data_IF_559400884572
#
_entry.id   IF_559400884572
#
_cell.length_a   1.000
_cell.length_b   1.000
_cell.length_c   1.000
_cell.angle_alpha   90.00
_cell.angle_beta   90.00
_cell.angle_gamma   90.00
#
_symmetry.space_group_name_H-M   'P 1'
#
loop_
_entity.id
_entity.type
_entity.pdbx_description
1 polymer ?
#
# COMPACT_ATOMS: atom_id res chain seq x y z
N UNK A 1 42.46 26.17 20.89
CA UNK A 1 41.44 24.84 21.06
C UNK A 1 40.44 24.90 19.91
N UNK A 2 39.51 25.94 19.57
CA UNK A 2 38.13 25.97 19.07
C UNK A 2 38.40 25.62 17.25
N UNK A 3 39.82 26.00 16.67
CA UNK A 3 40.51 25.11 15.13
C UNK A 3 40.09 23.78 15.40
N UNK A 4 41.07 23.05 16.37
CA UNK A 4 40.81 22.02 16.25
C UNK A 4 39.46 21.37 16.32
N UNK A 5 38.60 21.05 17.10
CA UNK A 5 37.23 21.08 17.13
C UNK A 5 36.57 21.20 15.70
N UNK A 6 36.81 22.10 15.15
CA UNK A 6 36.22 22.59 13.47
C UNK A 6 36.17 21.61 12.79
N UNK A 7 37.74 20.98 13.11
CA UNK A 7 38.45 19.75 11.62
C UNK A 7 37.48 18.68 12.51
N UNK A 8 37.83 18.31 13.19
CA UNK A 8 37.57 16.94 13.78
C UNK A 8 36.04 16.99 13.23
N UNK A 9 35.11 18.19 13.51
CA UNK A 9 33.86 17.66 13.05
C UNK A 9 33.67 18.05 11.73
N UNK A 10 34.40 18.62 10.79
CA UNK A 10 33.98 18.32 9.57
C UNK A 10 34.46 17.04 8.80
N UNK A 11 35.79 16.25 9.25
CA UNK A 11 36.17 15.38 9.36
C UNK A 11 34.95 14.03 9.30
N UNK A 12 34.42 14.09 10.10
CA UNK A 12 33.09 13.16 10.77
C UNK A 12 32.16 13.39 10.05
N UNK A 13 31.64 14.78 9.61
CA UNK A 13 30.52 14.60 8.40
C UNK A 13 31.09 14.28 7.37
N UNK A 14 32.16 14.06 6.61
CA UNK A 14 32.69 13.62 5.49
C UNK A 14 33.01 12.48 6.00
N UNK A 15 32.80 11.68 6.93
CA UNK A 15 32.96 9.83 6.95
C UNK A 15 31.52 9.64 6.99
N UNK A 16 30.77 10.49 7.60
CA UNK A 16 29.21 9.96 7.64
C UNK A 16 28.81 10.11 6.13
N UNK A 17 28.88 11.35 5.29
CA UNK A 17 28.88 11.65 4.00
C UNK A 17 29.51 10.00 3.05
N UNK A 18 29.95 9.96 3.16
CA UNK A 18 30.99 8.67 2.09
C UNK A 18 30.23 7.41 2.89
N UNK A 19 29.81 6.84 4.16
CA UNK A 19 29.67 6.10 4.37
C UNK A 19 28.04 5.68 4.14
N UNK A 20 27.38 6.98 4.21
CA UNK A 20 25.97 6.64 3.37
C UNK A 20 25.74 6.83 2.11
N UNK A 21 27.05 7.39 1.29
CA UNK A 21 26.95 7.42 -0.47
C UNK A 21 27.29 5.88 -0.95
N UNK A 22 27.99 5.23 0.12
CA UNK A 22 28.49 3.86 0.11
C UNK A 22 27.31 3.16 0.14
N UNK A 23 26.51 3.24 0.78
CA UNK A 23 25.23 2.42 0.83
C UNK A 23 23.79 2.95 0.67
N UNK A 24 23.78 4.40 0.20
CA UNK A 24 23.24 4.90 -1.15
C UNK A 24 23.38 4.06 -2.67
N UNK A 25 24.76 3.99 -2.81
CA UNK A 25 25.15 3.30 -4.49
C UNK A 25 24.40 1.61 -4.06
N UNK A 26 24.52 1.07 -3.41
CA UNK A 26 23.81 -0.04 -3.11
C UNK A 26 22.51 -0.47 -2.81
N UNK A 27 22.01 0.62 -2.52
CA UNK A 27 20.50 0.59 -2.43
C UNK A 27 20.42 0.67 -3.88
N UNK A 28 20.13 1.94 -4.17
CA UNK A 28 20.32 2.70 -5.84
C UNK A 28 20.23 1.04 -6.80
N UNK A 29 21.08 0.55 -6.59
CA UNK A 29 21.76 -0.72 -7.58
C UNK A 29 20.84 -1.56 -7.21
N UNK A 30 20.34 -2.32 -5.61
CA UNK A 30 19.58 -3.37 -5.70
C UNK A 30 17.77 -2.20 -5.85
N UNK A 31 17.89 -1.15 -6.02
CA UNK A 31 16.28 -1.21 -6.89
C UNK A 31 16.63 -0.43 -7.92
N UNK A 32 17.60 -0.25 -8.61
CA UNK A 32 17.82 -0.38 -10.27
C UNK A 32 18.34 -0.99 -11.66
N UNK A 33 18.79 -2.18 -10.17
CA UNK A 33 19.34 -3.35 -11.01
C UNK A 33 18.32 -4.33 -11.50
N UNK A 34 18.63 -3.92 -13.34
CA UNK A 34 18.21 -5.61 -13.52
C UNK A 34 18.04 -7.16 -13.20
N UNK A 35 17.07 -7.80 -13.04
CA UNK A 35 16.95 -9.08 -12.86
C UNK A 35 18.44 -9.95 -13.23
N UNK A 36 19.49 -10.84 -12.90
CA UNK A 36 20.54 -11.29 -13.15
C UNK A 36 19.96 -12.14 -14.36
N UNK A 37 20.63 -12.33 -15.16
CA UNK A 37 19.88 -13.48 -16.67
C UNK A 37 20.31 -14.61 -15.83
N UNK A 38 19.36 -15.54 -15.63
CA UNK A 38 19.76 -16.97 -15.18
C UNK A 38 20.24 -18.09 -15.87
N UNK A 39 21.18 -18.11 -15.16
CA UNK A 39 22.62 -19.00 -15.25
C UNK A 39 21.82 -20.23 -16.58
N UNK A 40 21.31 -20.11 -17.66
CA UNK A 40 21.31 -21.75 -18.49
C UNK A 40 22.30 -22.37 -18.04
N UNK A 41 22.46 -23.33 -17.52
CA UNK A 41 23.44 -24.85 -17.41
C UNK A 41 22.98 -25.53 -18.90
N UNK A 42 24.62 -25.42 -19.09
CA UNK A 42 24.73 -26.09 -20.85
C UNK A 42 24.88 -27.54 -20.50
N UNK A 43 24.21 -28.12 -20.77
CA UNK A 43 23.98 -29.88 -20.44
C UNK A 43 24.96 -30.40 -21.90
N UNK A 44 25.81 -30.57 -22.30
CA UNK A 44 27.13 -31.05 -23.67
C UNK A 44 26.21 -31.78 -24.32
N UNK A 45 25.82 -32.40 -25.06
CA UNK A 45 24.71 -33.55 -25.70
C UNK A 45 26.06 -33.86 -26.78
N UNK A 46 26.56 -34.81 -26.10
CA UNK A 46 27.52 -35.68 -27.34
C UNK A 46 26.52 -35.91 -28.25
N UNK A 47 27.02 -35.89 -29.55
CA UNK A 47 25.90 -36.03 -30.72
C UNK A 47 27.05 -38.17 -31.08
N UNK A 48 25.29 -39.07 -31.78
CA UNK A 48 25.41 -40.07 -32.20
C UNK A 48 24.33 -40.07 -33.08
N UNK A 49 24.93 -40.86 -34.42
CA UNK A 49 24.57 -40.83 -35.83
C UNK A 49 23.44 -41.34 -35.81
N UNK A 50 22.07 -40.45 -36.96
CA UNK A 50 21.24 -41.04 -37.03
C UNK A 50 21.15 -42.46 -38.46
N UNK A 51 20.41 -42.77 -37.95
CA UNK A 51 19.84 -43.53 -39.25
C UNK A 51 18.09 -43.66 -39.35
N UNK A 52 17.36 -43.87 -40.52
CA UNK A 52 16.00 -43.13 -40.49
C UNK A 52 15.28 -44.38 -40.98
N UNK A 53 14.20 -43.41 -40.84
CA UNK A 53 12.53 -44.32 -41.37
C UNK A 53 11.56 -45.39 -40.31
N UNK A 54 10.77 -45.08 -39.96
CA UNK A 54 9.37 -45.37 -40.30
C UNK A 54 8.15 -44.15 -39.58
N UNK A 55 7.13 -43.92 -40.82
CA UNK A 55 5.52 -42.95 -40.22
C UNK A 55 4.89 -43.53 -39.38
N UNK A 56 4.44 -43.36 -38.31
CA UNK A 56 3.30 -43.71 -37.64
C UNK A 56 2.89 -42.44 -37.15
N UNK A 57 1.20 -42.18 -37.90
CA UNK A 57 -0.10 -41.89 -37.16
C UNK A 57 -0.12 -40.73 -36.08
N UNK A 58 -0.57 -39.52 -36.40
CA UNK A 58 -1.05 -38.70 -35.52
C UNK A 58 -2.30 -39.04 -34.32
N UNK A 59 -1.64 -38.94 -32.82
CA UNK A 59 -2.34 -39.19 -31.84
C UNK A 59 -2.08 -37.87 -31.50
N UNK A 60 -3.02 -37.16 -30.96
CA UNK A 60 -4.01 -35.83 -30.58
C UNK A 60 -3.53 -36.39 -28.84
N UNK A 61 -2.83 -35.42 -28.25
CA UNK A 61 -2.39 -35.68 -26.59
C UNK A 61 -2.73 -34.14 -26.10
N UNK A 62 -3.63 -34.10 -25.37
CA UNK A 62 -4.01 -32.95 -24.38
C UNK A 62 -3.03 -31.76 -23.57
N UNK A 63 -3.62 -30.55 -24.44
CA UNK A 63 -2.61 -29.94 -22.88
C UNK A 63 -2.51 -30.10 -21.90
N UNK A 64 -1.01 -29.84 -21.28
CA UNK A 64 -1.00 -30.19 -19.91
C UNK A 64 -1.24 -28.78 -19.30
N UNK A 65 -2.14 -28.66 -18.38
CA UNK A 65 -2.67 -28.41 -17.21
C UNK A 65 -1.61 -28.13 -16.70
N UNK A 66 -0.47 -26.70 -16.47
CA UNK A 66 -0.06 -26.20 -15.30
C UNK A 66 -1.11 -26.37 -14.12
N UNK A 67 -0.82 -27.31 -13.35
CA UNK A 67 -1.24 -26.98 -11.79
C UNK A 67 0.26 -26.09 -10.73
N UNK A 68 -0.97 -24.95 -11.00
CA UNK A 68 -0.46 -24.15 -9.86
C UNK A 68 -1.13 -24.85 -8.53
N UNK A 69 -0.15 -25.16 -7.55
CA UNK A 69 -0.73 -25.70 -6.55
C UNK A 69 -1.26 -24.00 -5.64
N UNK A 70 -2.40 -24.56 -5.58
CA UNK A 70 -3.08 -23.77 -4.46
C UNK A 70 -2.49 -23.54 -2.80
N UNK A 71 -2.66 -22.48 -2.49
CA UNK A 71 -2.18 -22.65 -1.48
C UNK A 71 -3.41 -23.12 -0.32
N UNK A 72 -2.51 -23.81 0.85
CA UNK A 72 -2.53 -24.92 1.49
C UNK A 72 -3.02 -23.99 3.13
N UNK A 73 -3.97 -22.85 2.85
CA UNK A 73 -4.90 -22.25 3.97
C UNK A 73 -6.16 -22.87 3.68
N UNK A 74 -7.07 -22.93 4.52
CA UNK A 74 -8.34 -23.68 4.29
C UNK A 74 -9.02 -22.57 3.46
N UNK A 75 -9.80 -23.07 2.54
CA UNK A 75 -10.40 -22.40 1.94
C UNK A 75 -11.76 -21.09 2.54
N UNK A 76 -11.45 -20.21 2.51
CA UNK A 76 -12.52 -19.16 3.23
C UNK A 76 -13.83 -19.00 2.20
N UNK A 77 -15.34 -19.31 3.43
CA UNK A 77 -16.60 -20.19 2.58
C UNK A 77 -16.49 -18.62 1.54
N UNK A 78 -16.26 -17.47 1.67
CA UNK A 78 -16.57 -16.33 0.28
C UNK A 78 -16.22 -16.39 -0.55
N UNK A 79 -16.09 -15.62 -1.62
CA UNK A 79 -16.19 -15.63 -3.07
C UNK A 79 -15.18 -14.88 -3.48
N UNK A 80 -13.68 -15.48 -4.16
CA UNK A 80 -12.34 -14.56 -4.66
C UNK A 80 -12.57 -14.63 -6.52
N UNK A 81 -12.81 -13.49 -6.59
CA UNK A 81 -13.44 -12.96 -8.35
C UNK A 81 -12.28 -12.10 -8.84
N UNK A 82 -11.52 -12.96 -9.90
CA UNK A 82 -10.31 -12.45 -10.77
C UNK A 82 -11.31 -11.33 -11.81
N UNK A 83 -10.79 -10.16 -11.84
CA UNK A 83 -11.07 -9.37 -12.76
C UNK A 83 -10.09 -8.64 -13.77
N UNK A 84 -10.44 -7.51 -14.33
CA UNK A 84 -9.23 -6.77 -15.08
C UNK A 84 -10.04 -5.56 -15.90
N UNK A 85 -8.91 -4.09 -15.46
CA UNK A 85 -9.82 -3.01 -16.07
C UNK A 85 -8.93 -2.67 -16.89
N UNK A 86 -9.62 -1.84 -18.11
CA UNK A 86 -8.85 -1.73 -19.42
C UNK A 86 -9.53 -0.22 -19.48
N UNK A 87 -7.94 0.49 -19.19
CA UNK A 87 -8.13 1.97 -19.01
C UNK A 87 -9.06 2.33 -20.86
N UNK A 88 -9.96 3.48 -20.80
CA UNK A 88 -10.13 4.00 -21.70
C UNK A 88 -8.84 4.31 -22.28
N UNK A 89 -8.61 4.85 -24.00
CA UNK A 89 -7.90 5.62 -24.51
C UNK A 89 -7.38 6.66 -23.85
N UNK A 90 -5.95 6.89 -23.34
CA UNK A 90 -5.80 8.30 -22.74
C UNK A 90 -5.07 9.11 -24.73
N UNK A 91 -6.00 9.55 -24.75
CA UNK A 91 -5.44 10.96 -25.95
C UNK A 91 -3.93 10.77 -26.24
N UNK A 92 -3.13 10.67 -25.30
CA UNK A 92 -1.96 10.58 -25.61
C UNK A 92 -1.27 9.26 -25.66
N UNK A 93 -1.94 7.95 -25.36
CA UNK A 93 -1.59 6.61 -24.96
C UNK A 93 -1.99 5.60 -26.34
N UNK A 94 -0.80 5.29 -27.08
CA UNK A 94 -1.37 4.15 -28.35
C UNK A 94 -1.57 3.10 -27.89
N UNK A 95 -1.53 2.62 -27.11
CA UNK A 95 -2.30 1.21 -26.10
C UNK A 95 -3.05 1.54 -24.88
N UNK A 96 -3.94 0.61 -24.85
CA UNK A 96 -5.15 0.44 -23.51
C UNK A 96 -3.87 -0.16 -22.86
N UNK A 97 -4.17 0.52 -21.43
CA UNK A 97 -3.18 -0.58 -20.03
C UNK A 97 -4.19 -0.95 -19.59
N UNK A 98 -3.81 -2.60 -19.21
CA UNK A 98 -4.75 -2.99 -18.37
C UNK A 98 -4.19 -3.44 -16.75
N UNK A 99 -5.20 -3.09 -15.74
CA UNK A 99 -4.50 -3.54 -14.75
C UNK A 99 -6.09 -4.90 -14.22
N UNK A 100 -5.13 -6.11 -13.59
CA UNK A 100 -5.57 -7.11 -13.09
C UNK A 100 -5.70 -6.07 -11.37
N UNK A 101 -7.39 -7.26 -10.52
CA UNK A 101 -7.68 -6.57 -9.88
C UNK A 101 -8.44 -8.13 -9.21
N UNK A 102 -8.71 -7.87 -8.15
CA UNK A 102 -9.49 -9.31 -7.09
C UNK A 102 -10.07 -8.75 -6.08
N UNK A 103 -11.50 -9.07 -6.10
CA UNK A 103 -12.77 -9.04 -4.94
C UNK A 103 -12.66 -10.06 -4.15
N UNK A 104 -12.63 -10.13 -3.00
CA UNK A 104 -13.18 -10.78 -2.04
C UNK A 104 -14.82 -10.46 -1.45
N UNK A 105 -15.52 -11.55 -1.59
CA UNK A 105 -16.95 -10.89 -1.22
C UNK A 105 -17.50 -12.07 -0.17
N UNK A 106 -17.14 -11.89 1.44
CA UNK A 106 -17.64 -12.89 2.54
C UNK A 106 -18.70 -13.69 1.97
N UNK A 107 -19.24 -15.00 2.57
CA UNK A 107 -20.43 -15.55 2.84
C UNK A 107 -21.40 -14.96 2.74
N UNK A 108 -21.28 -14.21 3.84
CA UNK A 108 -22.24 -12.73 4.38
C UNK A 108 -22.78 -11.95 3.36
N UNK A 109 -21.97 -11.68 2.00
CA UNK A 109 -22.69 -10.87 1.29
C UNK A 109 -23.82 -12.03 0.28
N UNK A 110 -24.10 -13.17 0.49
CA UNK A 110 -25.50 -13.33 -0.20
C UNK A 110 -26.54 -13.35 0.66
N UNK A 111 -26.59 -12.30 2.17
CA UNK A 111 -27.99 -12.34 2.26
C UNK A 111 -28.98 -10.46 1.25
N UNK A 112 -30.19 -10.79 1.56
CA UNK A 112 -30.77 -10.19 0.91
C UNK A 112 -30.53 -8.65 0.73
N UNK A 113 -30.17 -7.67 0.36
CA UNK A 113 -30.34 -6.09 0.53
C UNK A 113 -29.16 -5.81 1.74
N UNK A 114 -28.18 -6.76 2.06
CA UNK A 114 -27.27 -6.12 2.90
C UNK A 114 -26.25 -5.06 1.92
N UNK A 115 -25.78 -4.19 2.25
CA UNK A 115 -25.07 -3.69 1.94
C UNK A 115 -23.74 -3.49 2.44
N UNK A 116 -22.62 -4.01 1.81
CA UNK A 116 -21.17 -4.27 2.61
C UNK A 116 -20.14 -3.25 2.25
N UNK A 117 -19.16 -3.01 3.05
CA UNK A 117 -18.51 -1.60 3.95
C UNK A 117 -17.49 -2.48 2.34
N UNK A 118 -16.70 -1.72 2.12
CA UNK A 118 -15.24 -1.81 0.71
C UNK A 118 -13.71 -1.68 1.80
N UNK A 119 -13.07 -2.55 1.66
CA UNK A 119 -11.14 -1.96 2.01
C UNK A 119 -10.76 -2.81 1.01
N UNK A 120 -10.16 -1.37 0.03
CA UNK A 120 -8.89 -1.42 -1.03
C UNK A 120 -8.10 -1.70 -0.42
N UNK A 121 -7.22 -2.66 -0.55
CA UNK A 121 -5.83 -3.39 -0.34
C UNK A 121 -4.86 -2.71 -1.39
N UNK A 122 -3.60 -1.80 -1.32
CA UNK A 122 -2.70 -1.79 -1.62
C UNK A 122 -1.27 -2.31 -1.77
N UNK A 123 -0.72 -3.55 -2.38
CA UNK A 123 0.22 -4.08 -2.10
C UNK A 123 1.66 -2.92 -2.31
N UNK A 124 3.37 -3.52 -1.32
CA UNK A 124 4.29 -2.60 -2.03
C UNK A 124 4.99 -3.48 -3.29
N UNK A 125 6.03 -2.96 -2.90
CA UNK A 125 6.96 -3.24 -4.14
C UNK A 125 7.39 -4.64 -3.84
N UNK A 126 7.50 -4.83 -4.79
CA UNK A 126 8.13 -6.73 -5.31
C UNK A 126 7.46 -7.74 -4.32
N UNK A 127 5.62 -7.58 -4.07
CA UNK A 127 4.58 -7.89 -3.67
C UNK A 127 3.90 -8.35 -5.34
N UNK A 128 2.75 -9.16 -4.64
CA UNK A 128 1.83 -9.63 -5.67
C UNK A 128 0.54 -9.38 -4.66
N UNK A 129 -0.57 -9.92 -5.20
CA UNK A 129 -2.28 -10.14 -4.33
C UNK A 129 -1.86 -11.04 -3.65
N UNK A 130 -1.86 -12.21 -4.21
CA UNK A 130 -1.82 -13.51 -3.23
C UNK A 130 -0.77 -13.56 -1.88
N UNK A 131 0.47 -13.13 -1.82
CA UNK A 131 1.52 -12.45 -1.30
C UNK A 131 1.01 -11.83 0.22
N UNK A 132 0.15 -10.49 -0.72
CA UNK A 132 -0.73 -9.91 0.00
C UNK A 132 -1.39 -9.90 0.91
N UNK A 133 -2.65 -10.64 0.75
CA UNK A 133 -4.01 -11.22 0.92
C UNK A 133 -3.66 -12.21 1.98
N UNK A 134 -2.58 -13.54 1.93
CA UNK A 134 -2.17 -13.98 3.20
C UNK A 134 -1.36 -13.10 3.75
N UNK A 135 -0.67 -12.24 3.67
CA UNK A 135 0.66 -11.79 4.98
C UNK A 135 -0.30 -11.06 5.60
N UNK A 136 -1.60 -9.76 5.26
CA UNK A 136 -2.34 -9.11 5.99
C UNK A 136 -3.26 -9.61 6.64
N UNK A 137 -3.67 -11.30 5.85
CA UNK A 137 -5.09 -12.26 6.42
C UNK A 137 -6.14 -10.80 6.47
N UNK A 138 -6.02 -10.14 5.46
CA UNK A 138 -7.53 -9.04 5.63
C UNK A 138 -8.72 -9.99 5.07
N UNK A 139 -8.51 -10.99 4.15
CA UNK A 139 -10.20 -11.60 3.54
C UNK A 139 -10.69 -12.62 5.23
N UNK A 140 -9.90 -13.14 6.21
CA UNK A 140 -9.88 -13.85 7.19
C UNK A 140 -10.76 -12.89 7.85
N UNK A 141 -10.22 -11.58 8.24
CA UNK A 141 -11.09 -10.66 9.03
C UNK A 141 -12.02 -10.08 8.34
N UNK A 142 -12.74 -9.78 6.44
CA UNK A 142 -13.26 -9.78 6.27
C UNK A 142 -14.29 -10.94 6.41
N UNK A 143 -14.25 -12.12 6.15
CA UNK A 143 -15.22 -12.99 6.52
C UNK A 143 -15.84 -13.00 7.52
N UNK A 144 -15.09 -12.80 9.13
CA UNK A 144 -15.55 -12.79 10.34
C UNK A 144 -16.59 -11.55 10.65
N UNK A 145 -16.05 -10.29 9.31
CA UNK A 145 -16.79 -8.85 9.79
C UNK A 145 -18.06 -8.43 9.11
N UNK A 146 -17.83 -9.58 7.76
CA UNK A 146 -19.04 -8.95 6.94
C UNK A 146 -18.61 -7.72 6.19
N UNK A 147 -17.51 -7.50 5.24
CA UNK A 147 -17.22 -6.76 4.22
C UNK A 147 -16.33 -6.87 3.16
N UNK A 148 -16.36 -6.68 1.90
CA UNK A 148 -15.79 -6.64 0.84
C UNK A 148 -14.41 -6.45 0.56
N UNK A 149 -13.74 -7.19 0.12
CA UNK A 149 -12.17 -6.76 -0.29
C UNK A 149 -11.90 -6.21 -1.51
N UNK A 150 -10.78 -5.33 -1.79
CA UNK A 150 -10.72 -5.42 -3.37
C UNK A 150 -8.89 -4.65 -3.30
N UNK A 151 -8.33 -6.05 -4.25
CA UNK A 151 -7.38 -5.70 -4.58
C UNK A 151 -6.53 -5.41 -5.62
N UNK A 152 -6.50 -3.92 -5.94
CA UNK A 152 -5.56 -3.94 -7.32
C UNK A 152 -4.40 -4.59 -7.29
N UNK A 153 -3.98 -4.60 -8.87
CA UNK A 153 -2.59 -5.50 -8.75
C UNK A 153 -2.07 -4.31 -9.90
N UNK A 154 -0.32 -4.37 -9.13
CA UNK A 154 0.37 -3.74 -10.34
C UNK A 154 1.22 -4.24 -11.70
N UNK A 155 1.53 -4.14 -12.52
CA UNK A 155 1.77 -5.06 -13.73
C UNK A 155 3.50 -5.42 -13.65
N UNK A 156 3.87 -5.90 -14.21
CA UNK A 156 5.66 -5.90 -14.59
C UNK A 156 5.62 -5.30 -15.69
N UNK A 157 4.60 -4.86 -16.24
CA UNK A 157 4.67 -4.03 -17.71
C UNK A 157 4.67 -2.57 -17.30
N UNK A 158 4.08 -2.18 -16.11
CA UNK A 158 3.87 -0.81 -15.73
C UNK A 158 5.00 -0.59 -14.53
N UNK A 159 5.59 -1.65 -14.15
CA UNK A 159 7.04 -1.55 -12.50
C UNK A 159 7.34 -2.70 -13.05
N UNK A 160 8.96 -3.19 -13.00
CA UNK A 160 9.39 -4.37 -13.65
C UNK A 160 9.62 -4.92 -11.82
N UNK A 161 9.17 -3.88 -10.50
CA UNK A 161 9.35 -4.70 -9.03
C UNK A 161 7.80 -4.39 -8.91
N UNK A 162 6.85 -3.83 -9.54
CA UNK A 162 5.27 -4.46 -9.32
C UNK A 162 5.20 -3.05 -8.28
N UNK A 163 6.21 -2.12 -8.31
CA UNK A 163 5.97 -0.47 -7.48
C UNK A 163 4.72 -0.04 -8.53
N UNK A 164 3.66 0.94 -7.32
CA UNK A 164 2.84 2.29 -7.71
C UNK A 164 3.67 3.20 -7.84
N UNK A 165 3.36 3.80 -8.95
CA UNK A 165 4.36 4.93 -9.73
C UNK A 165 3.68 6.14 -8.93
N UNK A 166 3.83 5.85 -7.92
CA UNK A 166 3.17 7.14 -6.54
C UNK A 166 4.12 8.60 -6.83
N UNK A 167 5.42 8.22 -7.56
CA UNK A 167 6.69 9.53 -7.49
C UNK A 167 5.96 10.21 -8.85
N UNK A 168 5.51 9.62 -9.45
CA UNK A 168 5.12 9.89 -11.18
C UNK A 168 4.00 11.33 -10.47
N UNK A 169 4.18 12.45 -11.19
CA UNK A 169 3.34 13.91 -11.12
C UNK A 169 1.92 13.47 -11.73
N UNK A 170 1.53 13.19 -12.72
CA UNK A 170 0.55 12.61 -13.24
C UNK A 170 -0.06 11.88 -12.30
N UNK A 171 0.06 10.73 -11.31
CA UNK A 171 -0.11 10.12 -10.75
C UNK A 171 -0.13 10.76 -9.63
N UNK A 172 0.25 11.81 -9.03
CA UNK A 172 0.15 12.68 -7.87
C UNK A 172 -1.04 13.35 -7.81
N UNK A 173 -1.05 13.89 -8.88
CA UNK A 173 -2.00 14.85 -9.67
C UNK A 173 -3.87 13.89 -9.89
N UNK A 174 -3.67 12.87 -9.68
CA UNK A 174 -4.85 11.80 -9.76
C UNK A 174 -4.85 10.91 -10.77
N UNK A 175 -4.37 11.12 -12.03
CA UNK A 175 -4.33 10.27 -12.88
C UNK A 175 -3.55 9.20 -12.72
N UNK A 176 -2.65 8.47 -14.23
CA UNK A 176 -2.24 7.61 -14.24
C UNK A 176 -2.49 6.41 -13.34
N UNK A 177 -1.63 5.98 -12.04
CA UNK A 177 -2.50 4.76 -11.16
C UNK A 177 -3.24 5.46 -10.37
N UNK A 178 -3.47 6.32 -10.02
CA UNK A 178 -4.28 6.59 -9.08
C UNK A 178 -6.05 6.51 -9.79
N UNK A 179 -5.90 7.37 -11.01
CA UNK A 179 -7.49 7.14 -11.84
C UNK A 179 -7.71 5.83 -12.01
N UNK A 180 -6.92 4.88 -12.27
CA UNK A 180 -7.25 3.26 -12.47
C UNK A 180 -7.60 2.94 -11.57
N UNK A 181 -7.06 3.01 -10.43
CA UNK A 181 -7.51 2.50 -9.07
C UNK A 181 -9.06 2.94 -8.45
N UNK A 182 -9.38 4.31 -8.67
CA UNK A 182 -10.47 4.86 -8.79
C UNK A 182 -11.77 4.35 -9.21
N UNK A 183 -11.11 4.24 -10.56
CA UNK A 183 -11.84 3.93 -11.41
C UNK A 183 -12.87 2.28 -11.58
N UNK A 184 -11.36 1.35 -10.74
CA UNK A 184 -11.80 0.31 -10.53
C UNK A 184 -13.01 0.15 -9.29
N UNK A 185 -12.66 1.33 -8.34
CA UNK A 185 -13.23 0.99 -7.04
C UNK A 185 -15.10 1.65 -7.69
N UNK A 186 -15.16 2.59 -8.45
CA UNK A 186 -16.65 2.61 -8.46
C UNK A 186 -17.35 1.31 -9.82
N UNK A 187 -16.18 0.61 -10.60
CA UNK A 187 -16.86 -0.52 -11.23
C UNK A 187 -17.73 -1.38 -9.97
N UNK A 188 -16.38 -1.71 -8.85
CA UNK A 188 -16.93 -2.32 -8.07
C UNK A 188 -18.10 -2.23 -7.12
N UNK A 189 -18.19 -0.88 -7.04
CA UNK A 189 -19.67 -0.55 -6.11
C UNK A 189 -20.39 -0.20 -7.44
N UNK A 190 -20.66 -0.27 -8.25
CA UNK A 190 -21.97 -0.32 -9.17
C UNK A 190 -22.33 -1.73 -9.58
N UNK A 191 -21.53 -2.80 -9.54
CA UNK A 191 -21.43 -4.30 -9.81
C UNK A 191 -21.90 -5.00 -8.59
N UNK A 192 -21.82 -4.66 -7.66
CA UNK A 192 -21.55 -5.25 -6.30
C UNK A 192 -22.63 -4.67 -5.07
N UNK A 193 -22.78 -4.95 -4.07
CA UNK A 193 -23.75 -4.36 -2.91
C UNK A 193 -23.03 -4.22 -2.27
N UNK A 194 -22.24 -2.73 -2.25
CA UNK A 194 -21.61 -1.68 -1.86
C UNK A 194 -22.16 -0.32 -1.52
N UNK A 195 -22.08 -0.27 0.26
CA UNK A 195 -22.16 0.29 0.64
C UNK A 195 -21.04 1.91 0.59
N UNK A 196 -21.36 2.66 -0.62
CA UNK A 196 -21.22 4.31 -1.19
C UNK A 196 -20.56 5.06 0.25
N UNK A 197 -21.16 5.04 1.42
CA UNK A 197 -20.78 5.63 2.32
C UNK A 197 -19.60 5.10 2.86
N UNK A 198 -19.15 3.66 2.91
CA UNK A 198 -18.16 3.20 3.50
C UNK A 198 -17.40 2.10 2.80
N UNK A 199 -16.49 3.41 2.30
CA UNK A 199 -15.62 2.75 1.38
C UNK A 199 -14.30 3.44 1.87
N UNK A 200 -13.59 2.22 2.03
CA UNK A 200 -11.86 2.74 3.01
C UNK A 200 -11.17 2.21 1.91
N UNK A 201 -9.40 3.03 2.33
CA UNK A 201 -8.67 2.36 1.20
C UNK A 201 -7.25 2.37 2.39
N UNK A 202 -6.37 1.09 2.28
CA UNK A 202 -4.79 1.08 2.84
C UNK A 202 -4.23 0.19 2.16
N UNK A 203 -2.68 0.29 2.89
CA UNK A 203 -1.83 -0.01 1.72
C UNK A 203 -0.74 -0.33 2.56
N UNK A 204 0.17 -1.21 2.25
CA UNK A 204 1.62 -1.07 2.51
C UNK A 204 2.78 -0.15 1.62
N UNK A 205 3.72 0.48 2.05
CA UNK A 205 4.61 0.74 1.24
C UNK A 205 4.44 2.15 0.17
N UNK A 206 4.92 1.32 -0.58
CA UNK A 206 4.18 2.30 -2.63
C UNK A 206 2.77 2.25 -2.38
N UNK A 207 2.03 0.84 -1.48
CA UNK A 207 0.89 0.95 -1.67
C UNK A 207 -0.13 2.22 -0.53
N UNK A 208 0.99 2.41 0.49
CA UNK A 208 -0.19 3.03 1.29
C UNK A 208 0.24 4.72 0.57
N UNK A 209 0.97 4.75 0.14
CA UNK A 209 1.66 6.41 -0.56
C UNK A 209 0.80 6.31 -1.54
N UNK A 210 0.34 5.39 -2.16
CA UNK A 210 -0.84 5.15 -3.70
C UNK A 210 -2.30 5.21 -2.53
N UNK A 211 -2.32 4.90 -1.20
CA UNK A 211 -3.74 4.91 -0.93
C UNK A 211 -3.98 6.41 -0.68
N UNK A 212 -2.96 7.04 0.03
CA UNK A 212 -2.98 8.73 0.66
C UNK A 212 -3.34 9.67 -1.07
N UNK A 213 -2.73 9.12 -1.92
CA UNK A 213 -2.95 9.89 -3.32
C UNK A 213 -4.38 9.58 -4.13
N UNK A 214 -5.03 8.20 -3.92
CA UNK A 214 -5.91 8.27 -4.37
C UNK A 214 -7.41 8.84 -3.18
N UNK A 215 -7.01 8.62 -1.95
CA UNK A 215 -7.87 9.45 -0.73
C UNK A 215 -8.13 11.05 -0.76
N UNK A 216 -6.75 11.21 -1.73
CA UNK A 216 -6.53 13.34 -1.83
C UNK A 216 -6.96 13.60 -3.00
N UNK A 217 -7.11 12.92 -4.28
CA UNK A 217 -7.62 13.52 -4.93
C UNK A 217 -9.04 12.61 -5.21
N UNK A 218 -9.70 11.72 -4.80
CA UNK A 218 -10.78 11.18 -4.71
C UNK A 218 -11.86 11.29 -3.21
N UNK A 219 -11.79 12.78 -3.24
CA UNK A 219 -11.90 12.63 -1.59
C UNK A 219 -13.51 12.13 -1.37
N UNK A 220 -14.25 12.56 -2.46
CA UNK A 220 -15.74 11.69 -2.41
C UNK A 220 -16.27 10.40 -2.57
N UNK A 221 -14.94 9.71 -2.93
CA UNK A 221 -14.69 8.04 -2.87
C UNK A 221 -14.54 7.84 -1.56
N UNK A 222 -13.52 8.08 -1.07
CA UNK A 222 -12.75 7.20 -0.32
C UNK A 222 -13.69 7.91 1.57
N UNK A 223 -14.28 7.43 1.80
CA UNK A 223 -14.63 7.67 3.76
C UNK A 223 -13.34 7.41 4.51
N UNK A 224 -11.90 7.05 4.63
CA UNK A 224 -11.01 7.09 5.12
C UNK A 224 -9.48 6.02 4.90
N UNK A 225 -8.74 6.57 4.99
CA UNK A 225 -7.46 6.26 4.80
C UNK A 225 -6.72 5.49 5.98
N UNK A 226 -6.08 3.94 5.61
CA UNK A 226 -4.71 3.51 6.14
C UNK A 226 -3.52 3.70 5.31
N UNK A 227 -2.43 3.96 6.77
CA UNK A 227 -1.28 4.21 5.60
C UNK A 227 0.08 3.14 6.39
N UNK A 228 0.47 2.05 6.05
CA UNK A 228 1.65 1.24 6.67
C UNK A 228 2.62 2.05 5.80
N UNK A 229 4.08 2.08 6.43
CA UNK A 229 4.77 2.17 6.27
C UNK A 229 4.66 3.66 4.99
N UNK A 230 4.13 4.54 4.54
CA UNK A 230 4.08 5.75 3.59
C UNK A 230 4.47 6.19 3.69
N UNK A 231 4.91 6.87 2.42
CA UNK A 231 5.75 8.51 2.36
C UNK A 231 4.91 9.53 2.52
N UNK A 232 5.41 10.55 2.98
CA UNK A 232 4.92 12.05 2.87
C UNK A 232 4.00 12.17 1.67
N UNK A 233 2.63 12.64 0.90
CA UNK A 233 2.30 13.14 0.15
C UNK A 233 3.02 14.24 -0.72
N UNK A 234 2.60 14.72 -1.83
CA UNK A 234 2.78 15.73 -3.06
C UNK A 234 4.67 16.12 -3.12
N UNK A 235 5.30 15.04 -3.13
CA UNK A 235 6.88 15.43 -2.92
C UNK A 235 7.67 14.35 -3.86
N UNK A 236 8.39 14.61 -4.18
CA UNK A 236 9.29 13.09 -4.64
C UNK A 236 9.39 12.70 -6.08
N UNK A 237 8.83 13.72 -7.27
CA UNK A 237 8.39 13.67 -8.64
C UNK A 237 9.36 12.91 -9.59
N UNK A 238 10.73 12.43 -9.02
CA UNK A 238 11.68 11.47 -10.12
C UNK A 238 11.99 10.01 -9.05
N UNK A 239 12.42 9.41 -9.69
CA UNK A 239 12.89 7.86 -8.95
C UNK A 239 13.94 8.47 -7.81
N UNK A 240 14.80 9.42 -8.34
CA UNK A 240 15.99 9.78 -7.03
C UNK A 240 15.06 11.33 -6.14
N UNK A 241 14.16 11.48 -6.62
CA UNK A 241 13.38 12.53 -5.19
C UNK A 241 12.39 11.30 -4.73
N UNK A 242 11.96 10.43 -4.96
CA UNK A 242 10.96 9.30 -3.98
C UNK A 242 12.44 9.19 -3.26
N UNK A 243 13.26 8.39 -3.32
CA UNK A 243 14.27 7.77 -3.11
C UNK A 243 14.55 9.29 -1.40
N UNK A 244 14.60 10.17 -1.80
CA UNK A 244 15.02 11.26 -0.77
C UNK A 244 13.80 11.66 -0.11
N UNK A 245 12.35 11.44 -0.50
CA UNK A 245 11.66 11.17 0.26
C UNK A 245 11.52 9.91 1.23
N UNK A 246 11.43 8.62 0.95
CA UNK A 246 11.91 7.96 1.46
C UNK A 246 12.81 8.02 2.97
N UNK A 247 13.65 8.50 2.85
CA UNK A 247 15.01 8.86 3.86
C UNK A 247 14.67 10.30 4.73
N UNK A 248 14.23 11.10 4.21
CA UNK A 248 14.15 12.61 4.78
C UNK A 248 12.61 13.40 4.99
N UNK A 249 12.09 12.63 4.05
CA UNK A 249 11.21 13.27 4.35
C UNK A 249 10.91 15.02 3.26
N UNK A 250 9.71 15.22 3.24
CA UNK A 250 10.03 16.49 2.22
C UNK A 250 10.36 17.66 3.14
N UNK A 251 11.50 17.88 2.52
CA UNK A 251 12.43 19.20 2.46
C UNK A 251 10.88 20.34 2.65
N UNK A 252 10.59 20.75 2.10
CA UNK A 252 9.29 21.91 1.96
C UNK A 252 8.30 21.55 3.49
N UNK A 253 7.95 22.62 3.55
CA UNK A 253 6.78 22.45 4.78
C UNK A 253 5.40 21.41 4.24
N UNK A 254 5.14 20.22 5.28
CA UNK A 254 4.78 19.08 4.58
C UNK A 254 2.92 19.97 4.71
N UNK A 255 2.47 21.02 5.34
CA UNK A 255 1.22 21.71 5.17
C UNK A 255 0.71 22.60 3.75
N UNK A 256 2.12 23.08 3.23
CA UNK A 256 1.90 23.83 2.12
C UNK A 256 1.69 23.05 1.23
N UNK A 257 1.55 21.81 0.68
CA UNK A 257 1.25 20.72 -0.01
C UNK A 257 -0.06 20.68 0.24
N UNK A 258 -0.66 20.34 1.15
CA UNK A 258 -1.96 20.46 1.37
C UNK A 258 -2.80 21.14 1.05
N UNK A 259 -2.57 22.87 0.98
CA UNK A 259 -2.88 23.80 0.76
C UNK A 259 -3.52 23.77 -0.81
N UNK A 260 -2.71 23.34 -1.54
CA UNK A 260 -2.86 22.98 -3.51
C UNK A 260 -3.58 21.91 -3.18
N UNK A 261 -4.15 21.01 -2.19
CA UNK A 261 -4.91 19.71 -2.59
C UNK A 261 -6.55 20.56 -2.31
N UNK A 262 -6.29 21.61 -1.17
CA UNK A 262 -7.37 22.17 -0.47
C UNK A 262 -7.98 23.13 -1.34
N UNK A 263 -7.48 23.49 -2.17
CA UNK A 263 -7.54 24.39 -2.71
C UNK A 263 -8.39 23.93 -4.21
N UNK A 264 -7.61 22.26 -4.60
CA UNK A 264 -9.08 22.10 -6.21
C UNK A 264 -10.12 21.68 -5.30
N UNK A 265 -10.72 21.50 -4.21
CA UNK A 265 -12.13 21.39 -3.98
C UNK A 265 -12.95 22.72 -2.73
N UNK A 266 -13.68 23.21 -2.88
CA UNK A 266 -14.15 23.96 -2.64
C UNK A 266 -14.67 23.74 -1.09
N UNK A 267 -14.99 22.42 -0.68
CA UNK A 267 -15.54 22.16 0.45
C UNK A 267 -14.34 20.83 0.38
N UNK A 268 -13.55 20.80 1.42
CA UNK A 268 -12.84 19.21 1.46
C UNK A 268 -13.38 18.27 2.19
N UNK A 269 -14.00 17.59 1.75
CA UNK A 269 -14.87 16.83 3.00
C UNK A 269 -14.04 15.96 4.45
N UNK A 270 -13.89 15.66 5.31
CA UNK A 270 -13.22 15.22 6.38
C UNK A 270 -12.55 14.08 5.86
N UNK A 271 -10.93 13.70 5.97
CA UNK A 271 -10.60 12.41 6.05
C UNK A 271 -9.97 12.26 6.97
N UNK A 272 -10.66 10.77 7.56
CA UNK A 272 -9.82 10.33 8.50
C UNK A 272 -8.92 9.53 8.74
N UNK A 273 -7.98 9.29 8.74
CA UNK A 273 -6.36 8.60 8.59
C UNK A 273 -6.18 7.84 10.08
N UNK A 274 -5.59 6.05 9.51
CA UNK A 274 -4.69 5.96 10.53
C UNK A 274 -3.46 5.47 9.86
N UNK A 275 -2.36 5.90 10.28
CA UNK A 275 -0.68 5.96 10.32
C UNK A 275 -0.54 4.76 10.97
N UNK A 276 0.22 3.89 10.71
CA UNK A 276 1.14 2.11 11.51
C UNK A 276 2.34 2.99 10.82
N UNK A 277 3.46 3.10 11.39
CA UNK A 277 5.19 3.07 11.19
C UNK A 277 5.69 1.92 12.18
N UNK A 278 6.99 1.53 11.62
CA UNK A 278 8.18 0.71 12.41
C UNK A 278 8.82 2.38 12.82
N UNK A 279 9.30 2.08 14.19
CA UNK A 279 10.07 2.91 14.52
C UNK A 279 12.00 2.45 14.10
N UNK A 280 12.17 1.08 14.06
CA UNK A 280 13.28 1.29 12.77
C UNK A 280 13.16 0.85 11.13
N UNK A 281 11.64 1.33 10.89
CA UNK A 281 12.11 1.13 9.52
C UNK A 281 13.15 2.52 8.61
N UNK A 282 14.05 1.90 8.12
CA UNK A 282 15.19 2.17 7.78
C UNK A 282 14.53 2.51 5.68
N UNK A 283 13.91 1.74 5.26
CA UNK A 283 13.52 1.93 3.89
C UNK A 283 12.36 3.42 3.87
N UNK A 284 11.26 3.09 4.85
CA UNK A 284 10.89 4.58 4.33
C UNK A 284 11.00 5.06 6.07
N UNK A 285 11.53 6.33 6.60
CA UNK A 285 12.04 6.59 7.67
C UNK A 285 10.78 7.31 7.94
N UNK A 286 10.83 6.99 9.27
CA UNK A 286 9.57 7.40 10.69
C UNK A 286 9.42 9.00 10.27
N UNK A 287 10.06 9.72 10.26
CA UNK A 287 10.00 11.21 9.62
C UNK A 287 8.66 11.30 8.78
N UNK A 288 8.32 10.41 7.31
CA UNK A 288 7.42 10.33 6.88
C UNK A 288 6.14 10.44 7.44
N UNK A 289 5.80 9.60 8.25
CA UNK A 289 4.44 9.33 8.97
C UNK A 289 4.54 10.64 9.95
N UNK A 290 5.68 11.34 10.65
CA UNK A 290 5.26 12.64 11.31
C UNK A 290 4.85 13.85 10.09
N UNK A 291 5.51 13.70 9.13
CA UNK A 291 4.99 14.68 7.93
C UNK A 291 3.48 14.36 7.64
N UNK A 292 3.31 12.99 7.79
CA UNK A 292 1.88 12.67 7.44
C UNK A 292 1.07 12.93 8.15
N UNK A 293 1.44 13.09 9.61
CA UNK A 293 0.30 13.40 10.72
C UNK A 293 0.35 14.40 10.54
N UNK A 294 1.33 15.62 10.21
CA UNK A 294 1.22 17.65 10.26
C UNK A 294 0.08 17.46 8.91
N UNK A 295 0.45 16.91 7.74
CA UNK A 295 -0.86 16.95 6.76
C UNK A 295 -2.23 16.74 7.06
N UNK A 296 -2.13 15.32 7.80
CA UNK A 296 -3.82 15.23 7.65
C UNK A 296 -4.45 16.14 8.56
N UNK A 297 -3.43 16.87 9.90
CA UNK A 297 -4.30 17.55 10.51
C UNK A 297 -4.58 18.86 9.98
N UNK A 298 -3.40 19.46 9.03
CA UNK A 298 -4.21 21.00 8.48
C UNK A 298 -5.34 20.37 7.52
N UNK A 299 -5.51 18.81 7.04
CA UNK A 299 -6.63 18.64 5.84
C UNK A 299 -7.94 18.89 6.60
N UNK A 300 -7.66 18.01 7.76
CA UNK A 300 -9.27 18.12 8.75
C UNK A 300 -8.90 19.29 9.52
N UNK A 301 -8.28 20.20 9.31
CA UNK A 301 -8.26 21.45 10.55
C UNK A 301 -8.21 21.64 11.76
N UNK A 302 -7.49 20.39 12.42
CA UNK A 302 -7.20 20.06 13.52
C UNK A 302 -5.89 21.34 13.63
N UNK A 303 -6.70 21.90 15.19
CA UNK A 303 -5.95 23.08 15.66
C UNK A 303 -4.19 22.45 16.12
N UNK A 304 -3.38 23.28 16.37
CA UNK A 304 -1.94 22.82 16.56
C UNK A 304 -2.39 22.69 17.89
N UNK A 305 -2.42 22.96 18.68
CA UNK A 305 -2.90 23.07 20.34
C UNK A 305 -4.16 22.30 20.80
N UNK A 306 -4.28 21.36 19.50
CA UNK A 306 -5.38 20.53 20.00
C UNK A 306 -5.02 19.65 20.93
N UNK A 307 -5.33 18.62 21.99
CA UNK A 307 -5.41 17.67 22.82
C UNK A 307 -4.79 16.88 22.35
N UNK A 308 -3.86 15.65 22.58
CA UNK A 308 -3.62 14.99 21.76
C UNK A 308 -3.65 13.62 22.55
N UNK A 309 -4.46 12.34 22.59
CA UNK A 309 -4.44 11.40 23.86
C UNK A 309 -3.49 10.64 23.39
N UNK A 310 -2.17 10.43 23.89
CA UNK A 310 -0.84 9.34 23.73
C UNK A 310 -1.22 8.14 25.09
N UNK A 311 -0.96 7.08 24.06
CA UNK A 311 -1.04 6.05 24.99
C UNK A 311 -0.22 5.14 24.79
N UNK A 312 0.76 4.56 25.95
CA UNK A 312 1.84 3.38 25.64
C UNK A 312 1.22 2.27 25.84
N UNK A 313 2.11 1.27 25.29
CA UNK A 313 1.48 -0.41 25.07
C UNK A 313 2.77 -1.03 25.72
N UNK A 314 3.00 -1.12 26.51
CA UNK A 314 4.26 -2.75 26.40
C UNK A 314 4.53 -3.53 25.62
N UNK A 315 5.27 -4.03 25.31
CA UNK A 315 5.08 -4.84 24.30
C UNK A 315 4.50 -6.27 25.17
N UNK A 316 4.68 -7.30 24.51
CA UNK A 316 4.51 -8.72 25.35
C UNK A 316 5.30 -10.34 24.42
N UNK A 317 5.39 -11.17 25.46
CA UNK A 317 6.29 -12.11 25.19
C UNK A 317 6.11 -12.63 23.89
N UNK A 318 6.95 -13.23 23.05
CA UNK A 318 7.12 -14.18 21.94
C UNK A 318 6.19 -15.13 22.15
N UNK A 319 6.14 -16.12 23.14
CA UNK A 319 5.25 -17.27 23.55
C UNK A 319 4.15 -16.99 24.00
N UNK A 320 3.21 -15.66 24.03
CA UNK A 320 2.18 -14.93 24.47
C UNK A 320 1.20 -15.08 23.21
N UNK A 321 -0.01 -15.28 23.97
CA UNK A 321 -0.77 -15.32 22.80
C UNK A 321 -1.56 -14.95 21.94
N UNK A 322 -1.36 -13.53 22.31
CA UNK A 322 -0.79 -12.40 21.53
C UNK A 322 0.24 -11.42 21.43
N UNK A 323 1.34 -12.17 20.40
CA UNK A 323 2.53 -11.53 20.80
C UNK A 323 2.70 -10.15 20.10
N UNK A 324 3.21 -8.70 20.59
CA UNK A 324 3.20 -7.75 20.09
C UNK A 324 4.34 -6.96 20.38
N UNK A 325 5.15 -6.28 19.84
CA UNK A 325 6.25 -4.95 20.23
C UNK A 325 5.51 -4.22 20.67
N UNK A 326 5.98 -3.29 21.67
CA UNK A 326 5.64 -2.12 22.28
C UNK A 326 5.54 -1.40 21.11
N UNK A 327 4.34 -0.45 21.49
CA UNK A 327 4.35 0.81 20.53
C UNK A 327 3.29 1.81 21.58
N UNK A 328 3.28 3.10 20.48
CA UNK A 328 2.84 4.10 20.98
C UNK A 328 1.42 4.54 19.86
N UNK A 329 0.34 5.08 20.99
CA UNK A 329 -1.05 5.42 20.06
C UNK A 329 -1.01 6.96 20.40
N UNK A 330 -1.17 7.87 18.82
CA UNK A 330 -1.85 9.44 19.15
C UNK A 330 -2.73 9.20 18.66
N UNK A 331 -3.49 10.12 19.41
CA UNK A 331 -4.74 10.01 18.77
C UNK A 331 -5.71 11.52 18.63
N UNK A 332 -6.03 12.20 17.70
CA UNK A 332 -6.51 13.52 17.58
C UNK A 332 -7.97 13.35 16.78
N UNK A 333 -8.33 14.27 17.61
CA UNK A 333 -9.65 14.39 17.87
C UNK A 333 -10.21 15.98 17.27
N UNK A 334 -11.42 15.87 16.50
CA UNK A 334 -11.92 16.93 15.96
C UNK A 334 -13.73 16.62 16.37
N UNK A 335 -14.54 17.57 16.97
CA UNK A 335 -15.91 17.51 17.86
C UNK A 335 -16.22 16.14 17.98
N UNK A 336 -14.94 15.92 18.77
CA UNK A 336 -15.60 14.65 19.25
C UNK A 336 -15.06 13.62 18.75
N UNK A 337 -14.84 13.44 17.61
CA UNK A 337 -14.69 12.27 16.79
C UNK A 337 -13.32 12.27 16.39
N UNK A 338 -12.69 10.87 16.59
CA UNK A 338 -11.14 10.90 16.33
C UNK A 338 -10.79 10.42 14.90
N UNK A 339 -10.40 11.13 14.17
CA UNK A 339 -10.07 11.39 13.19
C UNK A 339 -8.42 11.03 12.20
N UNK A 340 -7.57 10.96 13.36
CA UNK A 340 -5.90 10.98 13.35
C UNK A 340 -5.98 9.43 14.43
N UNK A 341 -5.38 8.69 14.19
CA UNK A 341 -4.49 7.78 14.90
C UNK A 341 -3.41 7.49 14.49
N UNK A 342 -2.06 7.43 14.65
CA UNK A 342 -0.99 7.07 14.75
C UNK A 342 -0.32 6.13 15.60
N UNK A 343 -0.17 5.24 14.86
CA UNK A 343 0.79 3.90 15.61
C UNK A 343 2.09 4.15 15.41
N UNK A 344 3.00 4.17 16.66
CA UNK A 344 4.50 4.24 16.36
C UNK A 344 4.98 2.75 17.46
N UNK A 345 5.33 2.01 15.80
CA UNK A 345 5.55 0.66 17.00
C UNK A 345 7.30 0.59 16.54
N UNK A 346 8.38 0.55 18.07
CA UNK A 346 9.27 0.88 18.42
C UNK A 346 10.42 -0.48 17.79
N UNK A 347 10.33 -1.43 17.74
CA UNK A 347 11.14 -2.24 16.86
C UNK A 347 10.53 -2.85 15.67
N UNK A 348 9.91 -2.22 15.05
CA UNK A 348 9.50 -2.74 13.62
C UNK A 348 10.16 -1.99 12.81
N UNK A 349 10.77 -2.56 11.72
CA UNK A 349 10.94 -2.22 10.45
C UNK A 349 10.20 -2.53 9.44
N UNK A 350 10.56 -2.52 7.92
CA UNK A 350 9.62 -1.96 6.97
C UNK A 350 9.07 -3.33 7.16
N UNK A 351 7.77 -3.50 7.47
CA UNK A 351 6.85 -4.66 7.19
C UNK A 351 5.47 -4.54 7.77
N UNK A 352 4.76 -5.09 7.34
CA UNK A 352 3.01 -5.29 8.30
C UNK A 352 2.90 -5.94 9.30
N UNK A 353 2.78 -5.06 10.71
CA UNK A 353 2.45 -5.28 11.70
C UNK A 353 1.78 -6.47 11.92
N UNK A 354 1.83 -7.35 12.80
CA UNK A 354 0.93 -8.80 13.25
C UNK A 354 0.38 -9.66 12.00
N UNK A 355 1.13 -9.63 10.50
CA UNK A 355 1.07 -10.47 9.35
C UNK A 355 1.85 -11.88 9.69
N UNK A 356 1.53 -12.54 8.52
CA UNK A 356 2.20 -13.62 8.34
C UNK A 356 3.63 -13.84 7.97
N UNK A 357 4.55 -13.93 9.13
CA UNK A 357 6.13 -13.67 8.96
C UNK A 357 7.11 -14.93 8.55
N UNK A 358 5.76 -15.57 7.96
CA UNK A 358 6.64 -16.59 6.87
C UNK A 358 6.89 -15.75 5.72
N UNK A 359 6.28 -14.92 4.98
CA UNK A 359 6.01 -14.06 4.31
C UNK A 359 6.61 -12.83 4.21
N UNK A 360 7.48 -12.54 3.10
CA UNK A 360 8.35 -11.18 3.09
C UNK A 360 7.38 -10.19 3.21
N UNK A 361 7.75 -8.89 3.97
CA UNK A 361 7.38 -7.83 4.18
C UNK A 361 6.33 -7.88 5.26
N UNK A 362 5.87 -8.74 6.02
CA UNK A 362 5.71 -9.21 7.16
C UNK A 362 6.08 -9.27 8.85
N UNK A 363 5.40 -8.92 9.63
CA UNK A 363 6.50 -9.01 10.83
C UNK A 363 4.91 -9.82 11.74
N UNK A 364 5.21 -10.65 12.20
CA UNK A 364 4.09 -11.71 13.52
C UNK A 364 4.06 -10.89 14.57
N UNK A 365 5.15 -10.37 15.52
CA UNK A 365 5.36 -9.57 16.55
C UNK A 365 4.83 -8.56 16.41
N UNK A 366 3.49 -8.06 16.57
CA UNK A 366 3.49 -6.20 16.24
C UNK A 366 1.85 -6.56 16.71
N UNK A 367 1.22 -5.31 17.21
CA UNK A 367 -0.05 -4.61 17.26
C UNK A 367 -0.68 -5.27 15.40
N UNK A 368 -2.03 -6.05 15.37
CA UNK A 368 -2.50 -6.85 14.34
C UNK A 368 -2.77 -5.59 13.53
N UNK A 369 -2.01 -5.45 12.30
CA UNK A 369 -2.62 -3.82 11.67
C UNK A 369 -4.12 -3.81 10.68
N UNK A 370 -4.34 -5.44 10.48
CA UNK A 370 -5.32 -5.49 9.70
C UNK A 370 -6.78 -5.50 10.61
N UNK A 371 -6.51 -5.71 11.80
CA UNK A 371 -7.62 -5.49 13.25
C UNK A 371 -7.56 -3.97 13.39
N UNK A 372 -6.44 -3.52 13.39
CA UNK A 372 -6.70 -2.38 14.14
C UNK A 372 -7.07 -1.03 12.94
N UNK A 373 -6.84 -1.63 11.27
CA UNK A 373 -7.42 -0.72 10.28
C UNK A 373 -8.82 -1.07 10.22
N UNK A 374 -9.67 -2.16 10.40
CA UNK A 374 -10.80 -2.72 10.54
C UNK A 374 -11.48 -1.73 11.86
N UNK A 375 -10.78 -1.91 12.68
CA UNK A 375 -11.67 -0.83 14.14
C UNK A 375 -11.78 0.50 13.60
N UNK A 376 -10.76 0.82 13.26
CA UNK A 376 -10.96 2.48 13.13
C UNK A 376 -12.14 2.73 11.48
N UNK A 377 -11.60 2.30 10.41
CA UNK A 377 -12.60 1.97 9.64
C UNK A 377 -13.93 1.95 9.97
N UNK A 378 -14.87 0.45 10.36
CA UNK A 378 -16.19 0.57 10.73
C UNK A 378 -17.04 1.95 11.58
N UNK A 379 -15.62 2.65 12.44
CA UNK A 379 -16.30 3.72 13.03
C UNK A 379 -16.64 5.31 11.89
N UNK A 380 -16.05 4.82 10.57
CA UNK A 380 -16.08 5.99 9.99
C UNK A 380 -16.81 5.87 8.87
N UNK A 381 -17.81 6.80 8.91
CA UNK A 381 -19.34 7.05 7.52
C UNK A 381 -19.04 7.95 7.16
N UNK A 382 -19.29 8.40 5.92
CA UNK A 382 -19.38 9.56 4.96
C UNK A 382 -20.69 9.72 4.91
N UNK A 383 -20.77 11.12 5.15
CA UNK A 383 -22.29 12.03 5.01
C UNK A 383 -22.59 11.37 3.30
N UNK A 384 -23.53 10.61 2.70
CA UNK A 384 -23.79 10.66 1.40
C UNK A 384 -24.06 12.42 0.76
N UNK A 385 -23.25 12.72 -0.03
CA UNK A 385 -23.42 13.59 -0.97
C UNK A 385 -24.91 13.29 -2.02
N UNK A 386 -25.90 14.06 -1.66
CA UNK A 386 -27.01 13.73 -2.81
C UNK A 386 -26.22 14.04 -4.16
N UNK A 387 -26.56 13.12 -5.23
CA UNK A 387 -25.60 13.46 -6.34
C UNK A 387 -26.81 14.71 -6.66
N UNK A 388 -26.75 15.87 -7.00
CA UNK A 388 -26.87 17.09 -7.96
C UNK A 388 -28.06 15.84 -9.01
N UNK A 389 -29.33 16.51 -8.93
CA UNK A 389 -30.49 16.51 -9.82
C UNK A 389 -29.60 17.02 -10.79
N UNK A 390 -29.14 16.05 -12.15
CA UNK A 390 -29.19 16.25 -13.47
C UNK A 390 -30.76 17.05 -13.85
N UNK A 391 -31.01 18.73 -13.92
CA UNK A 391 -32.19 19.25 -14.50
C UNK A 391 -31.90 19.40 -15.94
#
# INVERSE_FOLDING_TARGET
MLKALSRLWLRSIKKISKSQQSQHKKLVKTFLAPPAPAKRKSTKSTAKKATPLAKRSIRSTSAGKSTSKAPTSPALPGRWLPFYYLSTKDSAARTRRRMQYWLYLPASASAIGAELPLVVMLHGCNQNVDDFVRGTRMNELAEKQGFAVLYPQQSYSSHMKRCWNWYNRETQAGGGDAKRIAAIINIVADKHPIDTTRIYIAGLSAGATMASIVALNYPHLITAVGIHSGTVFGVGHSIIGAYGVMQRGALKSATDIIDTISQKYLLFPTMPVMLIHGLEDNVVRPINALQLTQQFKALNKIAEDSKVVVTAKTGSAANSRNPHKPYTIQEYYQAGKCLIQVYEISTLGHAWSGGDCSLRYNACEGPDATQLLWDFFKKQRRIAVQKPVEV
#
